data_IF_149606170200
#
_entry.id   IF_149606170200
#
_cell.length_a   1.000
_cell.length_b   1.000
_cell.length_c   1.000
_cell.angle_alpha   90.00
_cell.angle_beta   90.00
_cell.angle_gamma   90.00
#
_symmetry.space_group_name_H-M   'P 1'
#
loop_
_entity.id
_entity.type
_entity.pdbx_description
1 polymer ?
#
# COMPACT_ATOMS: atom_id res chain seq x y z
N UNK A 1 5.76 -7.35 15.48
CA UNK A 1 4.58 -8.24 15.56
C UNK A 1 4.76 -9.16 14.42
N UNK A 2 4.47 -10.37 14.37
CA UNK A 2 4.25 -12.05 13.67
C UNK A 2 3.52 -11.83 12.35
N UNK A 3 4.62 -11.85 11.39
CA UNK A 3 3.97 -11.68 10.07
C UNK A 3 3.52 -13.02 9.48
N UNK A 4 3.05 -13.22 8.39
CA UNK A 4 2.75 -14.52 7.43
C UNK A 4 3.11 -14.07 6.12
N UNK A 5 3.44 -15.27 5.20
CA UNK A 5 2.70 -15.00 3.85
C UNK A 5 1.17 -14.87 3.93
N UNK A 6 1.25 -14.18 2.92
CA UNK A 6 -0.46 -13.82 2.55
C UNK A 6 -1.01 -14.04 0.88
N UNK A 7 -1.44 -14.45 0.33
CA UNK A 7 -1.89 -14.73 -1.02
C UNK A 7 -3.18 -13.64 -1.21
N UNK A 8 -2.76 -12.48 -2.44
CA UNK A 8 -3.68 -11.58 -2.50
C UNK A 8 -4.31 -12.01 -4.19
N UNK A 9 -5.46 -11.33 -4.24
CA UNK A 9 -6.10 -11.91 -6.04
C UNK A 9 -5.87 -13.46 -6.12
N UNK A 10 -6.61 -13.80 -5.11
CA UNK A 10 -6.76 -15.39 -5.58
C UNK A 10 -5.50 -16.16 -5.57
N UNK A 11 -3.85 -15.59 -4.77
CA UNK A 11 -3.22 -16.21 -5.10
C UNK A 11 -1.85 -15.82 -6.26
N UNK A 12 -2.33 -14.59 -6.76
CA UNK A 12 -1.67 -14.03 -7.80
C UNK A 12 -0.54 -12.97 -7.40
N UNK A 13 -0.49 -12.58 -5.88
CA UNK A 13 0.18 -11.96 -5.85
C UNK A 13 0.51 -12.34 -4.68
N UNK A 14 1.90 -12.53 -3.76
CA UNK A 14 2.29 -13.04 -2.37
C UNK A 14 2.56 -11.82 -1.69
N UNK A 15 2.50 -11.55 -0.09
CA UNK A 15 2.65 -10.53 0.68
C UNK A 15 3.50 -10.83 1.96
N UNK A 16 4.26 -10.38 2.83
CA UNK A 16 4.52 -10.95 3.99
C UNK A 16 3.23 -9.40 5.14
N UNK A 17 2.10 -10.08 5.73
CA UNK A 17 1.48 -8.91 6.14
C UNK A 17 1.10 -9.77 7.88
N UNK A 18 0.77 -9.26 8.96
CA UNK A 18 0.87 -9.43 10.17
C UNK A 18 -0.53 -10.71 10.50
N UNK A 19 -0.15 -11.51 10.73
CA UNK A 19 -0.95 -12.73 11.36
C UNK A 19 -2.38 -12.20 12.11
N UNK A 20 -2.28 -10.96 12.45
CA UNK A 20 -3.65 -10.69 13.46
C UNK A 20 -4.94 -9.67 12.19
N UNK A 21 -4.28 -9.86 10.68
CA UNK A 21 -5.19 -9.14 9.93
C UNK A 21 -6.59 -10.36 9.77
N UNK A 22 -7.35 -9.04 9.64
CA UNK A 22 -8.67 -9.69 9.28
C UNK A 22 -9.15 -9.31 8.06
N UNK A 23 -9.32 -10.17 7.27
CA UNK A 23 -9.66 -9.26 5.88
C UNK A 23 -11.35 -9.39 5.36
N UNK A 24 -11.56 -8.08 5.50
CA UNK A 24 -12.55 -7.27 5.20
C UNK A 24 -13.59 -8.07 3.83
N UNK A 25 -12.91 -8.70 3.13
CA UNK A 25 -14.82 -9.54 2.18
C UNK A 25 -15.28 -10.46 2.51
N UNK A 26 -14.72 -10.99 3.77
CA UNK A 26 -15.67 -11.72 4.61
C UNK A 26 -16.85 -10.83 4.93
N UNK A 27 -16.67 -10.05 5.37
CA UNK A 27 -17.56 -9.40 6.29
C UNK A 27 -18.41 -8.48 4.88
N UNK A 28 -17.94 -7.62 3.82
CA UNK A 28 -18.57 -7.17 2.91
C UNK A 28 -18.54 -7.18 1.18
N UNK A 29 -18.93 -6.73 0.83
CA UNK A 29 -18.08 -6.77 -0.87
C UNK A 29 -17.27 -5.74 -0.62
N UNK A 30 -15.98 -6.12 -1.34
CA UNK A 30 -14.59 -5.06 -1.76
C UNK A 30 -14.91 -5.28 -3.43
N UNK A 31 -14.69 -4.13 -4.19
CA UNK A 31 -14.23 -4.11 -5.72
C UNK A 31 -13.22 -4.93 -5.75
N UNK A 32 -13.45 -6.15 -6.95
CA UNK A 32 -12.39 -6.95 -7.52
C UNK A 32 -10.66 -6.59 -7.59
N UNK A 33 -10.78 -5.14 -7.73
CA UNK A 33 -9.53 -4.26 -8.00
C UNK A 33 -8.58 -4.49 -6.89
N UNK A 34 -9.39 -4.59 -5.23
CA UNK A 34 -8.80 -4.79 -3.76
C UNK A 34 -9.10 -5.28 -2.98
N UNK A 35 -8.15 -5.36 -2.33
CA UNK A 35 -7.78 -6.44 -1.23
C UNK A 35 -7.80 -5.47 -0.05
N UNK A 36 -8.39 -6.02 1.02
CA UNK A 36 -8.99 -4.32 2.15
C UNK A 36 -8.88 -5.47 3.59
N UNK A 37 -7.71 -5.29 4.59
CA UNK A 37 -7.88 -5.59 5.81
C UNK A 37 -7.65 -4.91 6.88
N UNK A 38 -8.00 -4.90 8.06
CA UNK A 38 -7.63 -4.25 8.91
C UNK A 38 -7.09 -5.21 9.99
N UNK A 39 -6.53 -4.79 11.03
CA UNK A 39 -6.08 -5.12 12.24
C UNK A 39 -6.75 -5.42 13.37
N UNK A 40 -6.77 -6.94 13.44
CA UNK A 40 -7.55 -7.49 14.75
C UNK A 40 -6.99 -7.49 16.38
N UNK A 41 -7.36 -5.96 16.83
CA UNK A 41 -6.39 -5.39 17.97
C UNK A 41 -7.66 -6.15 19.33
N UNK A 42 -7.56 -7.63 19.05
CA UNK A 42 -8.01 -7.43 20.56
C UNK A 42 -8.16 -6.96 22.36
N UNK A 43 -6.99 -5.91 21.93
CA UNK A 43 -6.61 -5.05 22.85
C UNK A 43 -8.16 -3.93 22.73
N UNK A 44 -8.92 -4.12 23.40
CA UNK A 44 -10.06 -3.22 23.89
C UNK A 44 -9.15 -1.58 24.54
N UNK A 45 -8.33 -1.92 25.16
CA UNK A 45 -7.82 -0.42 25.71
C UNK A 45 -6.73 0.51 24.59
N UNK A 46 -6.48 -0.99 23.60
CA UNK A 46 -5.36 -0.13 22.25
C UNK A 46 -6.04 -0.62 20.68
N UNK A 47 -6.93 -0.04 20.76
CA UNK A 47 -7.50 -0.03 19.07
C UNK A 47 -6.57 0.60 18.18
N UNK A 48 -5.91 -0.04 17.67
CA UNK A 48 -5.17 0.07 16.54
C UNK A 48 -6.06 -0.15 15.01
N UNK A 49 -6.48 1.10 14.79
CA UNK A 49 -7.30 1.22 13.55
C UNK A 49 -6.56 1.48 12.50
N UNK A 50 -5.41 0.40 12.28
CA UNK A 50 -4.73 0.21 11.43
C UNK A 50 -5.45 -0.43 10.17
N UNK A 51 -5.56 0.01 8.81
CA UNK A 51 -5.76 -0.68 7.86
C UNK A 51 -5.00 -0.74 6.32
N UNK A 52 -4.91 -1.81 5.86
CA UNK A 52 -3.78 -1.29 4.89
C UNK A 52 -5.08 -2.38 3.54
N UNK A 53 -4.44 -1.60 2.34
CA UNK A 53 -5.57 -1.69 0.91
C UNK A 53 -4.37 -2.05 0.24
N UNK A 54 -4.65 -2.60 -0.64
CA UNK A 54 -4.23 -3.00 -2.23
C UNK A 54 -5.21 -3.23 -3.44
N UNK A 55 -4.45 -2.52 -4.11
CA UNK A 55 -5.00 -1.65 -4.97
C UNK A 55 -5.02 -1.85 -6.71
N UNK A 56 -5.00 -2.62 -7.67
CA UNK A 56 -5.06 -2.88 -8.85
C UNK A 56 -5.45 -1.16 -10.00
N UNK A 57 -4.68 -0.67 -10.52
CA UNK A 57 -5.17 1.01 -11.00
C UNK A 57 -4.78 1.03 -12.08
N UNK A 58 -4.85 1.65 -13.21
CA UNK A 58 -4.45 2.34 -14.25
C UNK A 58 -3.24 2.67 -13.99
N UNK A 59 -1.96 2.89 -14.69
CA UNK A 59 -1.00 3.51 -14.89
C UNK A 59 -1.00 4.92 -15.01
N UNK A 60 -0.81 6.00 -14.63
CA UNK A 60 -0.37 7.17 -14.46
C UNK A 60 0.33 7.48 -15.76
N UNK A 61 0.03 8.60 -16.90
CA UNK A 61 0.57 9.21 -17.63
C UNK A 61 1.75 10.31 -17.26
N UNK A 62 2.19 9.93 -16.09
CA UNK A 62 3.16 11.39 -15.40
C UNK A 62 4.78 10.83 -15.99
N UNK A 63 5.54 11.91 -15.73
CA UNK A 63 6.86 12.30 -16.20
C UNK A 63 7.71 11.05 -15.00
N UNK A 64 7.18 10.53 -13.91
CA UNK A 64 8.29 9.68 -13.54
C UNK A 64 7.67 9.04 -12.20
N UNK A 65 7.75 8.17 -11.67
CA UNK A 65 7.44 7.19 -10.69
C UNK A 65 7.17 8.09 -9.48
N UNK A 66 7.65 8.91 -8.96
CA UNK A 66 7.90 9.89 -7.97
C UNK A 66 6.27 10.76 -8.24
N UNK A 67 6.29 10.98 -9.31
CA UNK A 67 4.93 11.85 -9.77
C UNK A 67 3.61 11.28 -9.60
N UNK A 68 3.78 9.64 -10.14
CA UNK A 68 2.66 9.30 -9.81
C UNK A 68 2.49 8.71 -8.14
N UNK A 69 3.30 8.44 -7.61
CA UNK A 69 2.75 8.15 -6.31
C UNK A 69 2.46 9.52 -5.40
N UNK A 70 2.97 10.31 -5.46
CA UNK A 70 2.43 11.65 -5.35
C UNK A 70 0.82 11.73 -5.73
N UNK A 71 0.62 11.66 -6.92
CA UNK A 71 -0.94 11.97 -7.60
C UNK A 71 -1.74 10.88 -6.96
N UNK A 72 -1.21 9.80 -6.74
CA UNK A 72 -2.16 8.76 -6.20
C UNK A 72 -2.52 9.01 -5.06
N UNK A 73 -1.21 9.61 -3.82
CA UNK A 73 -1.57 10.19 -2.72
C UNK A 73 -2.71 11.23 -2.38
N UNK A 74 -2.13 12.13 -3.81
CA UNK A 74 -3.18 13.26 -3.51
C UNK A 74 -4.36 13.23 -4.16
N UNK A 75 -4.94 12.15 -4.36
CA UNK A 75 -5.76 11.60 -5.17
C UNK A 75 -6.67 11.20 -3.84
N UNK A 76 -5.89 10.24 -3.13
CA UNK A 76 -6.56 9.61 -1.59
C UNK A 76 -7.13 10.71 -1.20
N UNK A 77 -6.04 11.69 -0.75
CA UNK A 77 -6.44 13.15 -0.09
C UNK A 77 -8.11 13.37 -0.71
N UNK A 78 -8.21 13.62 -1.75
CA UNK A 78 -9.19 14.13 -2.32
C UNK A 78 -10.30 13.08 -2.00
N UNK A 79 -10.35 12.10 -2.14
CA UNK A 79 -11.60 10.61 -1.80
C UNK A 79 -11.69 10.65 -0.63
N UNK A 80 -10.45 10.64 0.43
CA UNK A 80 -10.95 11.32 1.99
C UNK A 80 -11.66 12.36 2.39
N UNK A 81 -12.03 13.91 1.09
CA UNK A 81 -12.57 14.87 1.38
C UNK A 81 -11.46 15.46 2.82
N UNK A 82 -10.22 15.36 2.84
CA UNK A 82 -9.26 15.76 3.73
C UNK A 82 -9.67 17.36 3.90
N UNK A 83 -9.11 17.69 5.06
CA UNK A 83 -9.03 19.21 4.76
C UNK A 83 -7.62 19.61 4.57
N UNK A 84 -6.59 18.88 5.25
CA UNK A 84 -5.45 18.98 4.39
C UNK A 84 -4.39 17.89 3.98
N UNK A 85 -3.37 17.67 3.44
CA UNK A 85 -2.53 16.76 3.07
C UNK A 85 -1.16 17.07 2.92
N UNK A 86 0.07 16.64 3.93
CA UNK A 86 1.03 16.98 3.49
C UNK A 86 1.87 15.59 3.76
N UNK A 87 3.30 15.52 2.48
CA UNK A 87 3.74 14.06 2.21
C UNK A 87 4.94 14.82 3.15
N UNK A 88 5.57 13.65 3.95
CA UNK A 88 6.70 13.62 4.52
C UNK A 88 7.85 13.63 4.13
N UNK A 89 8.32 12.05 3.28
CA UNK A 89 8.92 11.99 2.76
C UNK A 89 8.87 10.87 1.26
N UNK A 90 9.40 10.78 0.41
CA UNK A 90 9.48 9.89 -0.74
C UNK A 90 10.72 9.70 -1.16
N UNK A 91 10.85 8.19 -1.77
CA UNK A 91 12.16 7.53 -1.66
C UNK A 91 11.82 6.23 -1.90
N UNK A 92 13.30 5.59 -2.68
CA UNK A 92 13.15 4.00 -3.08
C UNK A 92 13.59 3.27 -2.07
N UNK A 93 12.91 1.81 -2.03
CA UNK A 93 12.98 0.84 -1.45
C UNK A 93 14.85 0.42 -0.91
N UNK A 94 15.31 1.00 -0.29
CA UNK A 94 16.62 0.69 -0.23
C UNK A 94 17.06 -0.97 0.27
N UNK A 95 17.41 -1.26 -1.47
CA UNK A 95 18.24 -3.13 -1.28
C UNK A 95 19.37 -2.84 -0.42
N UNK A 96 19.75 -3.64 0.55
CA UNK A 96 20.58 -4.63 0.80
C UNK A 96 20.45 -5.79 -0.19
N UNK A 97 21.76 -5.41 -0.98
CA UNK A 97 21.48 -6.22 -1.95
C UNK A 97 21.85 -7.62 -2.24
N UNK A 98 20.38 -8.20 -2.11
CA UNK A 98 20.31 -9.58 -2.38
C UNK A 98 20.11 -9.68 -3.87
N UNK A 99 21.28 -9.80 -4.49
CA UNK A 99 21.81 -10.98 -5.51
C UNK A 99 20.93 -10.51 -6.66
N UNK A 100 20.96 -9.54 -7.98
CA UNK A 100 20.82 -9.87 -9.18
C UNK A 100 21.79 -11.17 -9.61
N UNK A 101 20.82 -11.85 -9.47
CA UNK A 101 21.62 -13.46 -10.16
C UNK A 101 21.29 -13.34 -11.59
N UNK A 102 22.36 -12.71 -12.31
CA UNK A 102 22.87 -12.62 -13.70
C UNK A 102 21.64 -13.38 -14.29
N UNK A 103 20.53 -12.69 -15.40
CA UNK A 103 19.60 -13.29 -16.15
C UNK A 103 20.70 -13.75 -17.02
N UNK A 104 20.67 -15.00 -17.03
CA UNK A 104 21.05 -15.55 -18.52
C UNK A 104 19.68 -15.31 -19.83
N UNK A 105 19.81 -14.93 -20.48
CA UNK A 105 19.14 -14.38 -21.58
C UNK A 105 18.10 -15.40 -22.27
N UNK A 106 17.83 -16.37 -21.81
CA UNK A 106 17.20 -17.62 -21.55
C UNK A 106 15.56 -17.67 -21.47
N UNK A 107 15.29 -16.96 -20.77
CA UNK A 107 13.65 -16.73 -19.88
C UNK A 107 13.31 -15.33 -20.08
N UNK A 108 12.37 -15.00 -21.04
CA UNK A 108 11.65 -13.63 -20.36
C UNK A 108 10.96 -13.64 -19.49
N UNK A 109 11.56 -13.98 -17.97
CA UNK A 109 10.73 -14.34 -16.80
C UNK A 109 10.36 -12.82 -16.47
N UNK A 110 9.56 -12.50 -15.70
CA UNK A 110 9.00 -10.84 -15.84
C UNK A 110 8.95 -11.15 -14.31
N UNK A 111 10.07 -9.90 -13.72
CA UNK A 111 9.80 -9.68 -12.37
C UNK A 111 9.19 -8.62 -11.90
N UNK A 112 8.56 -8.86 -10.08
CA UNK A 112 7.92 -7.42 -9.63
C UNK A 112 9.38 -6.37 -9.56
N UNK A 113 9.16 -5.32 -9.71
CA UNK A 113 9.75 -4.39 -10.03
C UNK A 113 9.73 -3.22 -8.60
N UNK A 114 10.65 -2.90 -8.34
CA UNK A 114 10.89 -2.14 -6.60
C UNK A 114 10.28 -0.63 -7.15
N UNK A 115 9.40 -0.70 -5.72
CA UNK A 115 8.50 0.00 -5.11
C UNK A 115 8.93 1.58 -5.20
N UNK A 116 7.99 2.40 -5.27
CA UNK A 116 8.30 4.08 -4.64
C UNK A 116 7.70 3.85 -3.81
N UNK A 117 8.64 4.60 -2.65
CA UNK A 117 7.22 4.70 -1.22
C UNK A 117 7.10 6.17 -0.61
N UNK A 118 5.93 6.58 -0.50
CA UNK A 118 5.86 7.74 0.12
C UNK A 118 5.03 7.45 1.37
N UNK A 119 5.54 8.48 2.67
CA UNK A 119 4.77 8.57 4.15
C UNK A 119 4.27 9.96 3.94
N UNK A 120 3.12 10.37 4.43
CA UNK A 120 2.52 11.68 4.43
C UNK A 120 1.51 11.66 5.66
N UNK A 121 0.75 12.69 5.90
CA UNK A 121 -0.25 12.92 6.60
C UNK A 121 -1.68 13.33 5.87
N UNK A 122 -2.66 13.23 6.58
CA UNK A 122 -3.82 13.71 5.64
C UNK A 122 -4.48 14.29 7.17
N UNK A 123 -5.22 15.30 7.29
CA UNK A 123 -6.49 15.56 8.39
C UNK A 123 -7.88 15.32 7.50
N UNK A 124 -8.59 14.71 8.68
CA UNK A 124 -9.65 14.21 7.95
C UNK A 124 -10.77 14.53 8.90
N UNK A 125 -11.80 15.38 8.25
CA UNK A 125 -13.09 15.74 9.30
C UNK A 125 -14.18 14.52 9.01
N UNK A 126 -14.77 13.65 10.10
CA UNK A 126 -16.04 12.57 10.02
C UNK A 126 -17.45 13.84 9.97
N UNK A 127 -18.13 13.77 9.59
CA UNK A 127 -19.33 13.92 8.99
C UNK A 127 -19.88 15.16 9.75
N UNK A 128 -19.81 16.53 9.75
CA UNK A 128 -20.30 17.58 9.87
C UNK A 128 -19.39 17.61 10.98
N UNK A 129 -18.49 17.29 11.63
CA UNK A 129 -17.84 17.49 12.69
C UNK A 129 -16.87 19.01 12.76
N UNK A 130 -16.37 19.50 13.41
CA UNK A 130 -15.65 20.72 13.50
C UNK A 130 -14.58 20.63 13.31
N UNK A 131 -13.21 21.32 12.25
CA UNK A 131 -12.57 21.44 12.24
C UNK A 131 -11.38 20.77 13.19
N UNK A 132 -11.71 21.43 14.37
CA UNK A 132 -11.16 21.27 15.47
C UNK A 132 -10.82 19.62 15.91
N UNK A 133 -11.61 19.00 15.91
CA UNK A 133 -12.09 17.56 15.68
C UNK A 133 -11.45 16.68 14.71
N UNK A 134 -10.95 17.37 13.97
CA UNK A 134 -10.21 16.28 12.60
C UNK A 134 -9.43 15.44 13.29
N UNK A 135 -9.80 14.09 12.88
CA UNK A 135 -8.75 12.55 12.81
C UNK A 135 -7.30 13.27 12.00
N UNK A 136 -6.31 13.17 12.31
CA UNK A 136 -4.95 12.77 11.76
C UNK A 136 -4.74 11.64 11.87
N UNK A 137 -4.62 11.22 10.07
CA UNK A 137 -4.49 9.84 9.69
C UNK A 137 -2.70 10.22 9.08
N UNK A 138 -1.78 9.19 9.49
CA UNK A 138 -1.22 8.42 8.89
C UNK A 138 -1.12 7.41 7.63
N UNK A 139 -0.37 7.99 7.10
CA UNK A 139 -0.31 7.03 5.56
C UNK A 139 1.04 6.66 5.05
N UNK A 140 1.22 5.69 4.42
CA UNK A 140 2.28 5.04 4.25
C UNK A 140 1.51 4.60 3.11
N UNK A 141 2.45 4.65 1.33
CA UNK A 141 2.06 4.30 0.80
C UNK A 141 3.46 3.76 -0.37
N UNK A 142 3.11 2.68 -0.87
CA UNK A 142 4.27 2.11 -2.08
C UNK A 142 3.90 1.76 -3.17
N UNK A 143 4.07 2.17 -4.62
CA UNK A 143 3.60 2.17 -5.70
C UNK A 143 4.59 1.37 -6.59
N UNK A 144 4.40 -0.19 -7.26
CA UNK A 144 4.59 -0.59 -8.07
C UNK A 144 4.40 0.04 -9.73
N UNK A 145 5.20 0.27 -10.67
CA UNK A 145 4.74 0.59 -11.87
C UNK A 145 5.27 -0.54 -12.43
N UNK A 146 3.74 -0.97 -13.42
CA UNK A 146 3.88 -2.41 -14.20
C UNK A 146 3.77 -2.21 -15.90
N UNK A 147 5.35 -1.21 -15.96
CA UNK A 147 4.69 -0.95 -17.61
C UNK A 147 4.88 -2.01 -18.69
N UNK A 148 3.73 -1.75 -19.49
CA UNK A 148 3.30 -2.38 -20.75
C UNK A 148 2.31 -3.49 -20.08
N UNK A 149 2.29 -3.57 -18.97
CA UNK A 149 1.50 -4.86 -18.46
C UNK A 149 -0.02 -4.50 -18.42
N UNK A 150 -1.11 -5.21 -18.70
CA UNK A 150 -2.54 -5.06 -18.97
C UNK A 150 -2.97 -3.32 -18.98
N UNK A 151 -3.92 -3.43 -19.58
CA UNK A 151 -4.98 -1.69 -19.56
C UNK A 151 -4.01 -1.72 -20.93
N UNK A 152 -4.44 -2.71 -22.16
CA UNK A 152 -4.30 -2.83 -23.63
C UNK A 152 -2.48 -2.54 -23.77
N UNK A 153 -2.01 -2.77 -22.29
CA UNK A 153 -0.19 -2.13 -22.58
C UNK A 153 -0.08 -0.69 -22.12
N UNK A 154 -0.59 0.18 -22.07
CA UNK A 154 -0.88 1.55 -21.47
C UNK A 154 0.10 1.22 -20.19
N UNK A 155 -0.34 -0.31 -19.25
CA UNK A 155 0.54 -0.06 -17.78
C UNK A 155 -0.18 0.13 -16.88
N UNK A 156 0.40 -0.78 -15.82
CA UNK A 156 -0.86 -0.95 -14.36
C UNK A 156 0.11 -0.13 -12.82
N UNK A 157 -0.82 0.28 -11.81
CA UNK A 157 0.04 1.04 -11.13
C UNK A 157 -0.70 -0.30 -9.90
N UNK A 158 0.13 -0.90 -9.20
CA UNK A 158 -0.34 -2.11 -7.77
C UNK A 158 0.13 -0.47 -6.43
N UNK A 159 -0.89 -0.47 -6.09
CA UNK A 159 -0.83 0.27 -5.08
C UNK A 159 -1.00 0.12 -3.33
N UNK A 160 -0.61 -0.12 -2.99
CA UNK A 160 -0.26 -0.06 -1.21
C UNK A 160 -0.80 0.62 -0.59
N UNK A 161 -1.62 0.83 0.72
CA UNK A 161 -1.64 1.71 1.10
C UNK A 161 -2.03 1.43 2.77
N UNK A 162 -1.25 1.41 3.88
CA UNK A 162 -1.41 1.56 5.00
C UNK A 162 -2.14 3.02 5.37
N UNK A 163 -3.15 2.84 6.91
CA UNK A 163 -3.83 3.80 6.85
C UNK A 163 -3.60 3.73 8.91
N UNK A 164 -2.79 4.58 9.29
CA UNK A 164 -3.13 5.15 11.05
C UNK A 164 -3.48 6.05 11.29
N UNK A 165 -4.79 6.17 11.62
CA UNK A 165 -5.63 7.14 12.28
C UNK A 165 -4.89 7.31 13.76
N UNK A 166 -4.88 8.60 14.04
CA UNK A 166 -4.43 8.79 15.51
C UNK A 166 -3.44 8.15 16.35
N UNK A 167 -2.46 8.37 15.61
CA UNK A 167 -1.20 8.07 16.29
C UNK A 167 -0.71 8.69 17.61
N UNK A 168 -0.76 8.07 18.75
CA UNK A 168 -0.71 8.59 20.24
C UNK A 168 1.11 8.10 20.84
N UNK A 169 0.88 7.25 19.86
CA UNK A 169 2.69 6.73 20.42
C UNK A 169 3.58 6.44 19.68
N UNK A 170 4.65 7.10 19.50
CA UNK A 170 6.01 7.38 19.09
C UNK A 170 6.39 5.24 18.58
N UNK A 171 6.27 4.51 19.04
CA UNK A 171 6.39 3.46 19.06
C UNK A 171 5.69 2.48 18.13
N UNK A 172 4.71 2.74 18.09
CA UNK A 172 3.44 1.95 17.04
C UNK A 172 3.78 2.67 15.97
N UNK A 173 4.10 3.97 15.40
CA UNK A 173 4.54 4.46 14.13
C UNK A 173 5.79 3.97 13.67
N UNK A 174 6.90 3.54 14.25
CA UNK A 174 8.04 3.44 13.99
C UNK A 174 7.77 1.51 13.44
N UNK A 175 6.94 1.19 14.56
CA UNK A 175 6.37 -0.13 13.93
C UNK A 175 6.01 -0.30 13.31
N UNK A 176 4.72 0.05 12.68
CA UNK A 176 3.70 0.23 11.59
C UNK A 176 4.93 0.65 10.10
N UNK A 177 5.56 1.44 10.52
CA UNK A 177 6.79 1.93 9.13
C UNK A 177 7.73 0.57 9.25
N UNK A 178 7.91 -0.09 9.83
CA UNK A 178 8.71 -1.32 10.15
C UNK A 178 8.10 -2.36 9.05
N UNK A 179 6.45 -2.47 9.41
CA UNK A 179 5.70 -3.53 8.99
C UNK A 179 4.97 -2.93 7.48
N UNK A 180 5.05 -1.41 6.74
CA UNK A 180 4.78 -1.21 5.64
C UNK A 180 6.19 -1.33 4.62
N UNK A 181 7.38 -0.99 5.27
CA UNK A 181 8.34 -1.34 4.73
C UNK A 181 8.89 -3.25 4.72
N UNK A 182 8.20 -3.81 5.58
CA UNK A 182 8.28 -5.38 5.21
C UNK A 182 7.03 -5.85 3.78
N UNK A 183 6.20 -4.92 4.38
CA UNK A 183 5.14 -5.38 3.00
C UNK A 183 5.67 -5.28 1.67
N UNK A 184 5.97 -3.89 1.57
CA UNK A 184 6.85 -3.69 0.23
C UNK A 184 7.84 -4.21 -0.14
N UNK A 185 8.72 -4.71 0.72
CA UNK A 185 9.85 -5.27 0.67
C UNK A 185 9.64 -6.93 0.02
N UNK A 186 8.40 -7.56 0.53
CA UNK A 186 7.65 -8.78 0.49
C UNK A 186 7.03 -9.42 -0.67
N UNK A 187 6.41 -7.79 -0.79
CA UNK A 187 5.18 -8.56 -2.02
C UNK A 187 6.06 -8.89 -3.87
N UNK A 188 5.11 -9.79 -3.99
CA UNK A 188 5.84 -10.52 -5.03
C UNK A 188 4.55 -11.36 -6.30
N UNK A 189 4.34 -10.51 -7.60
CA UNK A 189 3.60 -10.81 -8.60
C UNK A 189 4.10 -12.19 -8.91
N UNK A 190 3.18 -13.80 -8.65
CA UNK A 190 3.53 -14.75 -9.01
C UNK A 190 2.83 -15.22 -10.29
N UNK A 191 1.50 -14.51 -10.50
CA UNK A 191 0.61 -14.77 -12.01
C UNK A 191 0.54 -13.27 -12.36
N UNK A 192 1.18 -13.71 -13.81
CA UNK A 192 0.77 -12.20 -14.37
C UNK A 192 -0.57 -12.06 -15.39
N UNK A 193 -1.04 -12.94 -15.37
CA UNK A 193 -2.20 -13.31 -15.89
C UNK A 193 -3.77 -12.09 -15.05
N UNK A 194 -3.18 -11.80 -14.00
CA UNK A 194 -3.50 -10.84 -13.28
C UNK A 194 -3.97 -9.74 -13.96
N UNK A 195 -3.21 -9.25 -14.66
CA UNK A 195 -3.38 -7.74 -14.99
C UNK A 195 -3.81 -8.19 -16.62
N UNK A 196 -4.20 -9.19 -16.90
CA UNK A 196 -4.26 -9.39 -19.16
C UNK A 196 -6.01 -8.78 -19.05
#
# INVERSE_FOLDING_TARGET
>A
MESKQTDLFGGAIKVELPTTLIDISQVRQVPDSQEVFILNSKDLEKPNDLSIIIEVLQKLSTSSSFDSIRFHFDSLANDNSAQSSKILKTFNLNQTSATSTSSNPSTNHLTTPQPILLEGIQSVSKFNRPDSEADQVHIWMALWTLNGIGNNGLGTDLVLTMNLPNVSQPEVLEQTTKLFQLAAKTLQIVDWNLFA
#
